data_IF_301136027911
#
_entry.id   IF_301136027911
#
_cell.length_a   1.000
_cell.length_b   1.000
_cell.length_c   1.000
_cell.angle_alpha   90.00
_cell.angle_beta   90.00
_cell.angle_gamma   90.00
#
_symmetry.space_group_name_H-M   'P 1'
#
loop_
_entity.id
_entity.type
_entity.pdbx_description
1 polymer ?
#
# COMPACT_ATOMS: atom_id res chain seq x y z
N UNK A 1 -88.27 -24.10 -76.79
CA UNK A 1 -86.89 -23.84 -75.82
C UNK A 1 -85.59 -23.71 -77.04
N UNK A 2 -85.55 -22.23 -77.67
CA UNK A 2 -84.61 -22.77 -77.99
C UNK A 2 -83.12 -22.27 -76.94
N UNK A 3 -82.14 -22.91 -78.06
CA UNK A 3 -80.82 -22.56 -77.16
C UNK A 3 -80.10 -20.96 -76.60
N UNK A 4 -80.14 -21.02 -75.91
CA UNK A 4 -79.50 -19.57 -75.95
C UNK A 4 -77.80 -19.47 -76.86
N UNK A 5 -78.18 -18.88 -77.37
CA UNK A 5 -76.88 -18.19 -78.17
C UNK A 5 -75.59 -17.93 -77.79
N UNK A 6 -74.65 -18.93 -77.32
CA UNK A 6 -73.30 -18.79 -77.30
C UNK A 6 -72.50 -17.89 -77.95
N UNK A 7 -72.04 -16.74 -77.03
CA UNK A 7 -71.56 -15.45 -78.20
C UNK A 7 -69.83 -15.49 -78.28
N UNK A 8 -69.57 -17.29 -78.23
CA UNK A 8 -67.87 -17.45 -78.69
C UNK A 8 -67.09 -16.96 -77.82
N UNK A 9 -66.97 -15.66 -77.09
CA UNK A 9 -66.12 -15.20 -76.18
C UNK A 9 -66.08 -15.89 -74.65
N UNK A 10 -65.00 -15.79 -74.13
CA UNK A 10 -64.42 -16.62 -73.06
C UNK A 10 -65.35 -16.16 -71.92
N UNK A 11 -66.10 -16.96 -70.47
CA UNK A 11 -66.92 -16.81 -69.85
C UNK A 11 -66.46 -15.16 -68.71
N UNK A 12 -65.43 -15.49 -68.51
CA UNK A 12 -64.83 -14.26 -67.55
C UNK A 12 -65.90 -14.35 -66.40
N UNK A 13 -66.54 -15.10 -66.26
CA UNK A 13 -67.01 -14.88 -64.31
C UNK A 13 -66.15 -15.16 -63.53
N UNK A 14 -66.30 -14.74 -62.38
CA UNK A 14 -65.56 -14.98 -61.22
C UNK A 14 -65.90 -16.27 -60.64
N UNK A 15 -64.86 -17.07 -60.32
CA UNK A 15 -64.92 -18.35 -59.63
C UNK A 15 -64.23 -18.23 -58.12
N UNK A 16 -65.23 -19.27 -57.68
CA UNK A 16 -65.06 -19.12 -56.24
C UNK A 16 -63.60 -19.40 -55.53
N UNK A 17 -62.46 -19.60 -56.35
CA UNK A 17 -61.32 -19.86 -55.83
C UNK A 17 -60.01 -18.83 -56.11
N UNK A 18 -59.56 -18.65 -55.27
CA UNK A 18 -58.69 -17.40 -55.56
C UNK A 18 -58.00 -17.11 -54.31
N UNK A 19 -56.94 -16.05 -54.89
CA UNK A 19 -57.06 -15.41 -52.88
C UNK A 19 -57.06 -13.86 -53.45
N UNK A 20 -57.05 -13.64 -52.01
CA UNK A 20 -58.16 -12.27 -51.97
C UNK A 20 -57.58 -11.10 -52.49
N UNK A 21 -56.24 -11.60 -53.13
CA UNK A 21 -55.58 -10.04 -54.21
C UNK A 21 -55.81 -10.62 -55.83
N UNK A 22 -56.31 -11.60 -56.25
CA UNK A 22 -56.36 -12.69 -57.34
C UNK A 22 -57.80 -13.22 -56.99
N UNK A 23 -58.83 -13.18 -57.83
CA UNK A 23 -59.96 -13.92 -58.10
C UNK A 23 -60.27 -14.42 -59.63
N UNK A 24 -59.86 -15.54 -59.46
CA UNK A 24 -59.63 -16.57 -60.78
C UNK A 24 -61.36 -15.69 -61.76
N UNK A 25 -60.94 -15.90 -62.96
CA UNK A 25 -61.91 -15.90 -64.02
C UNK A 25 -62.10 -17.02 -64.94
N UNK A 26 -63.31 -17.41 -64.97
CA UNK A 26 -63.57 -18.69 -65.96
C UNK A 26 -62.83 -18.62 -67.48
N UNK A 27 -61.84 -18.97 -67.31
CA UNK A 27 -61.15 -19.19 -68.87
C UNK A 27 -62.04 -20.20 -69.98
N UNK A 28 -63.08 -20.83 -69.59
CA UNK A 28 -63.79 -21.55 -70.60
C UNK A 28 -64.63 -20.58 -71.57
N UNK A 29 -65.25 -21.11 -73.03
CA UNK A 29 -65.80 -20.26 -73.55
C UNK A 29 -67.29 -20.24 -73.24
N UNK A 30 -67.99 -19.22 -73.35
CA UNK A 30 -69.17 -18.83 -73.42
C UNK A 30 -70.38 -20.80 -73.22
N UNK A 31 -70.45 -20.48 -71.49
CA UNK A 31 -71.21 -21.89 -71.87
C UNK A 31 -73.02 -21.57 -71.10
N UNK A 32 -73.49 -22.71 -70.96
CA UNK A 32 -75.10 -22.63 -70.11
C UNK A 32 -74.52 -23.19 -68.60
N UNK A 33 -74.99 -23.06 -67.56
CA UNK A 33 -74.78 -23.69 -66.03
C UNK A 33 -73.39 -23.24 -65.46
N UNK A 34 -73.67 -23.83 -64.26
CA UNK A 34 -71.79 -23.48 -63.54
C UNK A 34 -70.56 -23.61 -64.05
N UNK A 35 -69.74 -22.44 -63.64
CA UNK A 35 -68.25 -22.88 -64.36
C UNK A 35 -67.41 -24.00 -63.41
N UNK A 36 -67.13 -24.61 -64.09
CA UNK A 36 -66.65 -25.84 -63.69
C UNK A 36 -65.22 -26.04 -62.99
N UNK A 37 -64.60 -27.03 -62.11
CA UNK A 37 -63.06 -26.80 -61.65
C UNK A 37 -61.98 -25.88 -61.89
N UNK A 38 -61.69 -24.69 -61.53
CA UNK A 38 -60.55 -24.17 -61.94
C UNK A 38 -59.31 -24.88 -61.90
N UNK A 39 -58.49 -24.64 -63.33
CA UNK A 39 -57.17 -25.02 -63.55
C UNK A 39 -56.31 -24.40 -62.94
N UNK A 40 -56.38 -23.50 -62.44
CA UNK A 40 -55.36 -22.99 -61.56
C UNK A 40 -55.08 -23.11 -60.62
N UNK A 41 -53.63 -22.71 -59.75
CA UNK A 41 -53.29 -23.17 -58.59
C UNK A 41 -53.27 -21.44 -57.75
N UNK A 42 -53.96 -22.08 -56.22
CA UNK A 42 -53.87 -20.38 -55.26
C UNK A 42 -53.01 -20.77 -54.35
N UNK A 43 -52.54 -20.02 -53.71
CA UNK A 43 -51.27 -19.79 -52.71
C UNK A 43 -52.33 -19.63 -51.59
N UNK A 44 -52.32 -20.37 -50.40
CA UNK A 44 -52.64 -20.81 -49.19
C UNK A 44 -51.68 -20.22 -48.08
N UNK A 45 -52.07 -19.52 -47.34
CA UNK A 45 -51.16 -18.77 -46.18
C UNK A 45 -51.09 -19.72 -45.00
N UNK A 46 -50.21 -20.29 -44.48
CA UNK A 46 -49.94 -21.05 -42.85
C UNK A 46 -51.01 -20.18 -42.02
N UNK A 47 -51.30 -21.00 -41.03
CA UNK A 47 -51.62 -20.14 -39.87
C UNK A 47 -51.22 -18.88 -39.27
N UNK A 48 -49.81 -19.53 -39.25
CA UNK A 48 -48.74 -18.51 -38.22
C UNK A 48 -48.08 -17.69 -39.32
N UNK A 49 -48.54 -17.48 -40.38
CA UNK A 49 -48.03 -16.75 -42.04
C UNK A 49 -46.73 -16.69 -42.32
N UNK A 50 -45.90 -17.57 -41.90
CA UNK A 50 -44.58 -17.85 -42.12
C UNK A 50 -44.07 -18.61 -43.48
N UNK A 51 -45.35 -19.28 -43.68
CA UNK A 51 -45.48 -20.30 -45.35
C UNK A 51 -46.27 -19.85 -45.74
N UNK A 52 -45.98 -20.02 -47.03
CA UNK A 52 -47.38 -20.29 -48.05
C UNK A 52 -47.14 -21.36 -49.06
N UNK A 53 -47.94 -22.01 -49.61
CA UNK A 53 -47.93 -23.37 -50.45
C UNK A 53 -49.02 -23.35 -51.30
N UNK A 54 -48.67 -23.19 -52.32
CA UNK A 54 -49.41 -23.86 -53.85
C UNK A 54 -50.22 -24.73 -53.67
N UNK A 55 -51.58 -24.76 -53.78
CA UNK A 55 -52.69 -25.85 -53.94
C UNK A 55 -53.28 -25.25 -55.20
N UNK A 56 -53.48 -26.93 -56.13
CA UNK A 56 -54.49 -26.46 -57.27
C UNK A 56 -56.00 -26.78 -56.40
N UNK A 57 -56.78 -25.56 -57.21
CA UNK A 57 -57.98 -25.17 -56.76
C UNK A 57 -58.77 -26.55 -56.93
N UNK A 58 -58.90 -27.53 -57.79
CA UNK A 58 -59.61 -28.83 -57.28
C UNK A 58 -59.67 -29.62 -56.36
N UNK A 59 -58.09 -28.70 -55.49
CA UNK A 59 -58.14 -29.66 -54.10
C UNK A 59 -58.30 -28.90 -52.06
N UNK A 60 -58.63 -27.94 -53.42
CA UNK A 60 -59.69 -26.85 -52.12
C UNK A 60 -60.90 -26.90 -51.75
N UNK A 61 -61.32 -27.49 -52.09
CA UNK A 61 -63.16 -27.86 -52.08
C UNK A 61 -63.10 -27.64 -50.27
N UNK A 62 -62.66 -27.33 -49.67
CA UNK A 62 -63.16 -26.86 -47.71
C UNK A 62 -62.98 -26.03 -46.89
N UNK A 63 -63.56 -25.04 -47.35
CA UNK A 63 -63.42 -23.68 -46.46
C UNK A 63 -62.80 -23.61 -45.03
N UNK A 64 -62.37 -24.93 -44.11
CA UNK A 64 -61.99 -25.16 -43.18
C UNK A 64 -60.26 -25.73 -43.15
N UNK A 65 -59.86 -25.73 -44.50
CA UNK A 65 -58.48 -25.89 -44.89
C UNK A 65 -57.17 -24.80 -44.45
N UNK A 66 -57.25 -25.18 -42.95
CA UNK A 66 -55.82 -24.06 -42.15
C UNK A 66 -54.55 -24.83 -42.40
N UNK A 67 -53.88 -24.32 -43.26
CA UNK A 67 -52.58 -24.72 -43.84
C UNK A 67 -51.72 -24.83 -42.25
N UNK A 68 -51.02 -25.69 -41.64
CA UNK A 68 -50.14 -26.18 -40.42
C UNK A 68 -49.11 -25.98 -40.98
N UNK A 69 -47.94 -25.37 -40.71
CA UNK A 69 -46.39 -25.84 -41.35
C UNK A 69 -45.31 -26.25 -40.00
N UNK A 70 -44.55 -27.13 -40.39
CA UNK A 70 -43.89 -27.57 -38.94
C UNK A 70 -42.63 -26.40 -38.84
N UNK A 71 -42.77 -25.54 -39.01
CA UNK A 71 -41.90 -24.57 -38.60
C UNK A 71 -41.76 -24.45 -36.83
N UNK A 72 -40.97 -24.13 -36.18
CA UNK A 72 -40.76 -24.18 -34.66
C UNK A 72 -40.58 -22.31 -34.83
N UNK A 73 -41.23 -22.10 -33.96
CA UNK A 73 -41.43 -20.28 -33.30
C UNK A 73 -39.98 -19.88 -32.53
N UNK A 74 -38.87 -19.04 -33.47
CA UNK A 74 -37.95 -18.13 -32.89
C UNK A 74 -37.76 -17.59 -32.00
N UNK A 75 -39.11 -16.79 -31.29
CA UNK A 75 -39.66 -15.78 -31.21
C UNK A 75 -39.38 -15.72 -29.54
N UNK A 76 -38.81 -14.90 -28.88
CA UNK A 76 -38.36 -14.77 -27.48
C UNK A 76 -39.35 -14.53 -26.77
N UNK A 77 -39.94 -15.68 -25.41
CA UNK A 77 -41.03 -14.99 -24.57
C UNK A 77 -40.40 -13.82 -23.99
N UNK A 78 -41.82 -13.39 -23.55
CA UNK A 78 -41.65 -12.23 -22.67
C UNK A 78 -40.90 -12.34 -21.56
N UNK A 79 -40.10 -13.28 -21.10
CA UNK A 79 -39.13 -13.66 -19.82
C UNK A 79 -37.51 -13.19 -20.22
N UNK A 80 -37.52 -12.61 -21.53
CA UNK A 80 -36.17 -12.76 -22.49
C UNK A 80 -34.91 -13.89 -22.46
N UNK A 81 -35.04 -14.55 -21.81
CA UNK A 81 -34.09 -16.17 -21.50
C UNK A 81 -34.75 -17.20 -22.57
N UNK A 82 -35.96 -17.26 -22.76
CA UNK A 82 -36.55 -18.81 -23.07
C UNK A 82 -37.26 -18.16 -24.25
N UNK A 83 -36.90 -19.44 -25.68
CA UNK A 83 -37.65 -19.18 -26.86
C UNK A 83 -38.86 -20.01 -27.13
N UNK A 84 -39.85 -19.48 -27.76
CA UNK A 84 -41.56 -20.46 -27.83
C UNK A 84 -41.26 -21.72 -28.28
N UNK A 85 -40.26 -21.77 -29.63
CA UNK A 85 -39.99 -23.09 -30.16
C UNK A 85 -41.76 -23.99 -30.23
N UNK A 86 -42.53 -23.75 -30.05
CA UNK A 86 -43.93 -23.83 -30.55
C UNK A 86 -44.42 -23.80 -32.18
N UNK A 87 -44.60 -25.51 -32.87
CA UNK A 87 -44.60 -25.68 -34.09
C UNK A 87 -45.95 -24.70 -34.82
N UNK A 88 -45.56 -24.11 -35.41
CA UNK A 88 -46.70 -23.03 -35.67
C UNK A 88 -47.66 -22.14 -35.04
N UNK A 89 -46.80 -21.45 -34.25
CA UNK A 89 -47.11 -20.48 -33.33
C UNK A 89 -47.71 -19.29 -34.16
N UNK A 90 -48.75 -19.28 -33.28
CA UNK A 90 -49.91 -17.84 -33.87
C UNK A 90 -49.75 -16.19 -32.91
N UNK A 91 -49.32 -16.72 -31.78
CA UNK A 91 -49.57 -15.77 -30.64
C UNK A 91 -48.18 -14.83 -30.72
N UNK A 92 -48.87 -13.29 -30.71
CA UNK A 92 -48.46 -11.98 -30.55
C UNK A 92 -47.70 -11.92 -29.12
N UNK A 93 -47.91 -12.46 -27.95
CA UNK A 93 -47.42 -12.19 -26.87
C UNK A 93 -46.71 -14.07 -26.12
N UNK A 94 -45.46 -14.29 -26.49
CA UNK A 94 -45.41 -14.80 -25.95
C UNK A 94 -44.86 -15.52 -24.59
N UNK A 95 -45.76 -15.86 -23.59
CA UNK A 95 -45.69 -16.55 -22.03
C UNK A 95 -44.84 -17.23 -22.25
N UNK A 96 -44.16 -17.03 -20.82
CA UNK A 96 -42.94 -18.42 -20.15
C UNK A 96 -43.86 -19.12 -19.44
N UNK A 97 -44.10 -20.20 -19.44
CA UNK A 97 -44.83 -21.01 -18.38
C UNK A 97 -43.69 -21.62 -17.18
N UNK A 98 -42.45 -21.43 -17.65
CA UNK A 98 -41.66 -22.12 -16.62
C UNK A 98 -41.55 -21.20 -15.74
N UNK A 99 -41.45 -21.93 -14.16
CA UNK A 99 -41.14 -21.11 -13.15
C UNK A 99 -39.34 -20.13 -13.38
N UNK A 100 -38.97 -19.15 -12.32
CA UNK A 100 -38.38 -18.51 -12.72
C UNK A 100 -37.09 -19.19 -11.71
N UNK A 101 -37.24 -20.33 -10.86
CA UNK A 101 -36.53 -21.00 -10.04
C UNK A 101 -34.56 -20.18 -9.59
N UNK A 102 -35.15 -18.82 -9.76
CA UNK A 102 -33.55 -18.22 -9.70
C UNK A 102 -33.17 -17.88 -7.81
N UNK A 103 -31.89 -18.10 -7.08
CA UNK A 103 -31.99 -18.07 -5.78
C UNK A 103 -32.37 -16.62 -5.68
N UNK A 104 -32.64 -16.00 -4.79
CA UNK A 104 -33.26 -14.68 -4.26
C UNK A 104 -32.70 -14.05 -3.54
N UNK A 105 -32.74 -12.74 -3.19
CA UNK A 105 -31.52 -12.24 -2.39
C UNK A 105 -31.22 -12.38 -1.14
N UNK A 106 -32.48 -12.88 -0.48
CA UNK A 106 -32.29 -13.87 1.13
C UNK A 106 -31.31 -14.64 1.07
N UNK A 107 -30.78 -15.27 0.05
CA UNK A 107 -29.83 -16.77 -0.11
C UNK A 107 -29.69 -18.00 0.94
N UNK A 108 -31.40 -18.23 0.72
CA UNK A 108 -31.83 -19.14 1.24
C UNK A 108 -32.66 -19.66 0.85
N UNK A 109 -34.16 -18.77 -0.07
CA UNK A 109 -35.38 -19.10 -0.77
C UNK A 109 -35.10 -18.89 -2.32
N UNK A 110 -35.81 -19.73 -3.19
CA UNK A 110 -35.71 -19.75 -4.52
C UNK A 110 -37.27 -18.85 -5.35
N UNK A 111 -36.76 -17.95 -6.24
CA UNK A 111 -38.29 -17.18 -7.04
C UNK A 111 -39.17 -18.61 -7.22
N UNK A 112 -40.22 -18.93 -7.10
CA UNK A 112 -41.72 -19.39 -6.89
C UNK A 112 -42.02 -18.60 -8.06
N UNK A 113 -42.10 -17.85 -8.82
CA UNK A 113 -43.03 -16.63 -9.92
C UNK A 113 -42.86 -17.28 -11.04
N UNK A 114 -43.55 -17.36 -12.17
CA UNK A 114 -43.42 -17.14 -13.56
C UNK A 114 -42.22 -16.60 -14.16
N UNK A 115 -41.56 -16.94 -15.02
CA UNK A 115 -40.21 -16.51 -15.48
C UNK A 115 -40.15 -15.37 -16.06
N UNK A 116 -39.96 -14.22 -15.46
CA UNK A 116 -39.65 -12.89 -15.48
C UNK A 116 -38.89 -12.21 -16.14
N UNK A 117 -38.93 -10.60 -16.27
CA UNK A 117 -38.19 -10.08 -17.14
C UNK A 117 -37.38 -9.18 -15.58
N UNK A 118 -35.80 -9.34 -15.69
CA UNK A 118 -35.57 -8.26 -14.65
C UNK A 118 -35.07 -8.87 -13.35
N UNK A 119 -34.64 -8.47 -12.36
CA UNK A 119 -34.43 -9.03 -10.75
C UNK A 119 -35.30 -9.77 -10.77
N UNK A 120 -35.22 -10.92 -9.72
CA UNK A 120 -36.05 -11.52 -9.07
C UNK A 120 -36.97 -10.57 -7.65
N UNK A 121 -38.27 -11.06 -7.24
CA UNK A 121 -38.70 -9.77 -6.14
C UNK A 121 -38.14 -10.18 -5.27
N UNK A 122 -38.59 -9.36 -3.95
CA UNK A 122 -38.15 -9.89 -2.33
C UNK A 122 -38.69 -10.86 -1.82
N UNK A 123 -37.83 -12.01 -0.98
CA UNK A 123 -38.70 -13.14 -0.36
C UNK A 123 -39.94 -12.48 0.19
N UNK A 124 -40.70 -13.45 -0.27
CA UNK A 124 -42.02 -13.43 0.79
C UNK A 124 -42.29 -13.91 1.43
N UNK A 125 -41.47 -15.04 2.37
CA UNK A 125 -41.77 -15.73 3.71
C UNK A 125 -41.38 -14.67 4.16
N UNK A 126 -41.93 -14.71 5.61
CA UNK A 126 -41.47 -14.35 6.65
C UNK A 126 -41.68 -15.60 7.94
N UNK A 127 -40.95 -15.46 9.04
CA UNK A 127 -40.49 -15.71 10.30
C UNK A 127 -41.88 -14.95 11.34
N UNK A 128 -42.55 -15.86 12.51
CA UNK A 128 -43.39 -15.92 13.09
C UNK A 128 -42.54 -15.76 14.66
N UNK A 129 -41.81 -15.97 13.85
CA UNK A 129 -40.85 -15.89 15.42
C UNK A 129 -40.00 -14.40 15.70
N UNK A 130 -40.09 -14.48 17.12
CA UNK A 130 -39.34 -12.84 17.37
C UNK A 130 -37.74 -12.94 16.94
N UNK A 131 -37.37 -12.03 16.25
CA UNK A 131 -36.09 -12.04 15.91
C UNK A 131 -35.22 -10.80 16.89
N UNK A 132 -34.46 -11.34 17.81
CA UNK A 132 -33.82 -10.69 18.67
C UNK A 132 -32.15 -10.40 18.90
N UNK A 133 -31.91 -9.18 19.35
CA UNK A 133 -30.07 -9.15 19.62
C UNK A 133 -29.43 -10.86 20.45
N UNK A 134 -28.30 -10.65 19.82
CA UNK A 134 -27.49 -12.06 20.41
C UNK A 134 -27.40 -11.44 22.13
N UNK A 135 -27.93 -10.72 22.52
CA UNK A 135 -27.96 -10.22 23.99
C UNK A 135 -29.58 -10.59 24.61
N UNK A 136 -30.60 -10.92 23.77
CA UNK A 136 -31.70 -10.54 23.88
C UNK A 136 -32.93 -9.52 24.25
N UNK A 137 -31.66 -8.04 24.53
CA UNK A 137 -32.15 -6.50 25.39
C UNK A 137 -33.53 -5.95 23.74
N UNK A 138 -32.84 -6.30 22.61
CA UNK A 138 -33.28 -5.47 21.48
C UNK A 138 -34.21 -6.43 20.99
N UNK A 139 -35.35 -6.43 20.50
CA UNK A 139 -36.46 -7.41 20.00
C UNK A 139 -37.23 -6.81 18.62
N UNK A 140 -37.18 -7.50 17.37
CA UNK A 140 -38.14 -7.64 16.55
C UNK A 140 -39.59 -8.30 16.20
N UNK A 141 -40.43 -7.73 16.91
CA UNK A 141 -41.91 -8.88 16.43
C UNK A 141 -42.45 -9.29 15.28
N UNK A 142 -42.46 -10.48 15.11
CA UNK A 142 -43.51 -11.20 14.14
C UNK A 142 -44.29 -10.49 13.49
N UNK A 143 -44.79 -9.90 11.99
CA UNK A 143 -43.87 -10.77 11.01
C UNK A 143 -42.71 -10.47 10.77
N UNK A 144 -41.30 -11.27 10.75
CA UNK A 144 -39.87 -10.65 10.19
C UNK A 144 -39.83 -10.91 8.90
N UNK A 145 -39.81 -10.15 8.44
CA UNK A 145 -39.84 -10.83 6.88
C UNK A 145 -38.24 -11.36 6.76
N UNK A 146 -37.86 -11.96 5.48
CA UNK A 146 -37.06 -12.98 5.33
C UNK A 146 -35.56 -12.09 4.89
N UNK A 147 -34.36 -12.34 5.88
CA UNK A 147 -33.36 -11.42 5.33
C UNK A 147 -32.96 -10.43 5.92
N UNK A 148 -34.10 -9.99 6.99
CA UNK A 148 -34.36 -8.89 8.12
C UNK A 148 -33.17 -9.37 9.12
N UNK A 149 -31.89 -8.26 9.33
CA UNK A 149 -30.67 -8.28 10.00
C UNK A 149 -31.19 -8.03 11.38
N UNK A 150 -30.69 -9.04 12.51
CA UNK A 150 -31.01 -8.16 14.31
C UNK A 150 -30.98 -7.01 14.36
N UNK A 151 -31.94 -6.59 15.27
CA UNK A 151 -31.85 -4.97 15.41
C UNK A 151 -30.69 -4.50 16.07
N UNK A 152 -30.01 -3.51 15.77
CA UNK A 152 -29.25 -2.65 16.44
C UNK A 152 -29.93 -2.63 18.03
N UNK A 153 -28.39 -3.19 19.19
CA UNK A 153 -28.47 -2.70 20.19
C UNK A 153 -26.91 -2.36 21.17
N UNK A 154 -27.16 -0.99 21.90
CA UNK A 154 -26.35 -0.13 22.36
C UNK A 154 -26.20 -0.92 23.63
N UNK A 155 -26.67 -2.01 24.25
CA UNK A 155 -26.13 -2.78 25.42
C UNK A 155 -24.71 -3.05 25.22
N UNK A 156 -24.07 -3.53 26.12
CA UNK A 156 -22.73 -3.71 26.25
C UNK A 156 -22.32 -5.23 25.89
N UNK A 157 -21.56 -5.71 25.23
CA UNK A 157 -21.81 -6.95 24.46
C UNK A 157 -21.66 -7.77 26.01
N UNK A 158 -22.47 -8.86 25.97
CA UNK A 158 -23.09 -9.88 26.65
C UNK A 158 -21.89 -10.89 27.52
N UNK A 159 -21.41 -11.17 25.97
CA UNK A 159 -20.48 -12.59 25.52
C UNK A 159 -19.33 -12.32 26.71
N UNK A 160 -18.69 -13.86 26.66
CA UNK A 160 -17.72 -14.03 27.60
C UNK A 160 -16.38 -13.65 27.13
N UNK A 161 -15.92 -12.88 27.61
CA UNK A 161 -14.36 -12.26 27.08
C UNK A 161 -12.95 -12.79 27.95
N UNK A 162 -11.74 -12.76 27.16
CA UNK A 162 -10.66 -13.57 28.30
C UNK A 162 -9.78 -12.60 28.87
N UNK A 163 -10.32 -11.42 28.51
CA UNK A 163 -9.77 -9.80 29.21
C UNK A 163 -10.12 -10.03 30.80
N UNK A 164 -9.60 -9.66 31.57
CA UNK A 164 -10.06 -9.04 33.44
C UNK A 164 -10.62 -7.59 32.91
N UNK A 165 -10.81 -6.59 32.31
CA UNK A 165 -11.58 -5.16 32.45
C UNK A 165 -12.97 -5.22 31.37
N UNK A 166 -13.60 -4.35 32.28
CA UNK A 166 -14.78 -3.73 31.44
C UNK A 166 -15.37 -3.51 29.91
N UNK A 167 -15.91 -4.29 29.54
CA UNK A 167 -16.11 -4.37 27.79
C UNK A 167 -16.40 -3.05 27.75
N UNK A 168 -16.41 -2.49 26.32
CA UNK A 168 -16.42 -0.61 25.82
C UNK A 168 -17.15 -0.88 24.28
N UNK A 169 -17.46 -2.52 23.76
CA UNK A 169 -18.44 -2.15 22.53
C UNK A 169 -20.01 -2.67 23.28
N UNK A 170 -20.78 -2.30 22.26
CA UNK A 170 -22.07 -2.31 21.97
C UNK A 170 -22.61 -3.91 21.50
N UNK A 171 -23.50 -4.77 22.00
CA UNK A 171 -24.08 -5.77 21.52
C UNK A 171 -23.69 -5.88 19.72
N UNK A 172 -23.11 -6.88 19.09
CA UNK A 172 -23.02 -7.06 17.80
C UNK A 172 -23.49 -8.28 17.27
N UNK A 173 -23.59 -8.56 15.70
CA UNK A 173 -24.40 -9.84 15.35
C UNK A 173 -23.01 -10.49 14.89
N UNK A 174 -22.40 -10.01 14.96
CA UNK A 174 -20.84 -11.06 14.27
C UNK A 174 -20.40 -11.76 14.85
N UNK A 175 -19.74 -13.58 14.76
CA UNK A 175 -19.39 -14.13 16.39
C UNK A 175 -18.43 -13.96 16.46
N UNK A 176 -17.48 -13.25 15.75
CA UNK A 176 -16.24 -12.36 17.07
C UNK A 176 -16.29 -11.46 17.47
N UNK A 177 -16.10 -11.13 18.54
CA UNK A 177 -16.37 -9.59 18.86
C UNK A 177 -15.12 -8.79 18.63
N UNK A 178 -15.18 -7.74 18.45
CA UNK A 178 -14.08 -6.46 18.16
C UNK A 178 -12.54 -6.42 18.62
N UNK A 179 -12.01 -6.54 18.57
CA UNK A 179 -10.95 -6.63 19.54
C UNK A 179 -10.45 -5.74 20.25
N UNK A 180 -10.19 -5.94 21.07
CA UNK A 180 -10.58 -4.71 22.57
C UNK A 180 -9.12 -3.78 22.19
N UNK A 181 -9.86 -2.67 22.53
CA UNK A 181 -9.20 -1.26 22.88
C UNK A 181 -8.87 -0.39 23.57
N UNK A 182 -8.95 -1.58 24.45
CA UNK A 182 -9.00 -1.23 26.16
C UNK A 182 -7.40 -1.35 26.46
N UNK A 183 -6.56 0.19 27.07
CA UNK A 183 -5.49 0.39 27.23
C UNK A 183 -5.05 -0.26 28.67
N UNK A 184 -4.35 -1.33 28.58
CA UNK A 184 -3.34 -2.10 29.43
C UNK A 184 -1.85 -1.87 29.94
N UNK A 185 -0.84 -2.23 31.15
CA UNK A 185 0.10 -2.47 30.53
C UNK A 185 1.10 -3.71 30.38
N UNK A 186 1.66 -3.57 30.04
CA UNK A 186 2.46 -5.01 28.84
C UNK A 186 3.63 -4.94 28.85
N UNK A 187 4.51 -6.00 29.04
CA UNK A 187 6.02 -6.25 28.86
C UNK A 187 6.21 -6.40 27.27
N UNK A 188 7.30 -5.54 26.62
CA UNK A 188 7.29 -6.05 25.35
C UNK A 188 8.04 -7.27 25.00
N UNK A 189 8.09 -7.47 23.56
CA UNK A 189 8.05 -9.16 22.93
C UNK A 189 9.24 -9.18 23.70
N UNK A 190 10.33 -8.32 24.30
CA UNK A 190 12.11 -9.10 24.39
C UNK A 190 12.11 -8.77 25.78
N UNK A 191 10.98 -8.35 26.41
CA UNK A 191 10.79 -8.31 28.19
C UNK A 191 11.92 -7.11 28.87
N UNK A 192 12.35 -5.94 27.60
CA UNK A 192 12.88 -5.01 28.40
C UNK A 192 12.64 -4.15 28.38
N UNK A 193 11.47 -3.70 28.41
CA UNK A 193 10.80 -2.36 29.18
C UNK A 193 9.14 -2.67 29.16
N UNK A 194 8.47 -2.51 30.42
CA UNK A 194 6.98 -2.24 30.54
C UNK A 194 6.29 -1.25 30.47
N UNK A 195 5.07 -1.11 29.52
CA UNK A 195 4.69 -0.20 28.58
C UNK A 195 3.18 0.00 29.38
N UNK A 196 2.89 1.64 29.15
CA UNK A 196 1.70 1.54 29.68
C UNK A 196 1.09 1.80 28.19
N UNK A 197 -0.43 2.05 28.14
CA UNK A 197 -1.11 2.71 27.17
C UNK A 197 -1.18 1.45 25.75
N UNK A 198 -1.04 0.34 26.18
CA UNK A 198 -1.01 -0.77 25.48
C UNK A 198 -2.39 -1.55 25.10
N UNK A 199 -2.92 -0.95 23.63
CA UNK A 199 -4.35 -1.71 23.84
C UNK A 199 -4.27 -3.43 23.75
N UNK A 200 -5.70 -3.79 24.53
CA UNK A 200 -5.49 -5.08 25.20
C UNK A 200 -5.47 -5.84 24.30
N UNK A 201 -5.32 -6.21 22.74
CA UNK A 201 -5.69 -6.99 22.00
C UNK A 201 -4.50 -7.10 21.45
N UNK A 202 -3.48 -6.50 21.49
CA UNK A 202 -2.05 -6.66 21.41
C UNK A 202 -1.13 -7.15 22.47
N UNK A 203 -0.43 -8.25 21.74
CA UNK A 203 0.38 -9.31 22.49
C UNK A 203 1.83 -8.69 22.71
N UNK A 204 1.93 -8.70 21.00
CA UNK A 204 3.53 -8.73 21.17
C UNK A 204 3.61 -7.33 20.63
N UNK A 205 4.40 -6.58 21.21
CA UNK A 205 4.64 -5.40 21.14
C UNK A 205 6.27 -5.13 21.51
N UNK A 206 6.60 -3.85 20.56
CA UNK A 206 8.28 -3.58 20.47
C UNK A 206 8.48 -2.30 21.67
N UNK A 207 9.57 -2.29 22.12
CA UNK A 207 9.75 -1.16 23.08
C UNK A 207 10.52 -0.32 22.16
N UNK A 208 10.85 -0.63 21.19
CA UNK A 208 11.53 0.31 20.11
C UNK A 208 13.26 0.27 20.56
N UNK A 209 13.70 0.05 22.03
CA UNK A 209 15.18 -0.25 22.44
C UNK A 209 16.01 -0.86 21.51
N UNK A 210 17.35 -1.24 21.52
CA UNK A 210 18.04 -2.18 21.21
C UNK A 210 17.86 -3.37 22.60
N UNK A 211 17.81 -5.02 22.05
CA UNK A 211 17.86 -5.63 22.84
C UNK A 211 18.60 -5.78 23.93
N UNK A 212 20.06 -5.27 23.51
CA UNK A 212 21.32 -5.30 24.29
C UNK A 212 21.25 -6.76 25.42
N UNK A 213 20.76 -7.83 24.86
CA UNK A 213 20.88 -9.03 25.32
C UNK A 213 22.59 -9.44 25.04
N UNK A 214 23.12 -10.54 25.74
CA UNK A 214 24.35 -10.82 25.86
C UNK A 214 24.18 -11.83 24.57
N UNK A 215 25.19 -11.84 23.25
CA UNK A 215 25.29 -12.99 22.62
C UNK A 215 25.40 -14.47 23.00
N UNK A 216 25.36 -15.18 22.70
CA UNK A 216 26.45 -16.41 22.33
C UNK A 216 27.70 -16.27 22.97
N UNK A 217 28.25 -15.06 21.85
CA UNK A 217 29.82 -15.12 21.50
C UNK A 217 30.45 -14.32 23.07
N UNK A 218 30.01 -13.80 24.47
CA UNK A 218 30.06 -13.77 25.67
C UNK A 218 30.51 -11.91 25.46
N UNK A 219 31.10 -11.42 24.47
CA UNK A 219 31.73 -10.64 24.20
C UNK A 219 31.18 -9.36 23.90
N UNK A 220 29.52 -9.41 22.95
CA UNK A 220 28.75 -8.56 22.38
C UNK A 220 27.53 -8.89 22.52
N UNK A 221 26.64 -7.90 22.89
CA UNK A 221 25.30 -7.44 23.40
C UNK A 221 24.73 -7.38 21.56
N UNK A 222 23.46 -7.66 21.82
CA UNK A 222 22.58 -7.60 20.73
C UNK A 222 21.91 -5.69 20.65
N UNK A 223 22.59 -5.76 19.06
CA UNK A 223 22.43 -4.43 18.54
C UNK A 223 20.68 -4.34 17.94
N UNK A 224 20.36 -5.57 17.83
CA UNK A 224 18.86 -5.71 16.92
C UNK A 224 17.93 -4.74 18.16
N UNK A 225 17.25 -4.14 17.50
CA UNK A 225 15.68 -3.32 18.42
C UNK A 225 14.94 -4.88 18.50
N UNK A 226 14.21 -4.74 19.98
CA UNK A 226 13.68 -5.09 20.50
C UNK A 226 12.45 -6.54 19.11
N UNK A 227 13.18 -7.34 19.28
CA UNK A 227 12.27 -8.75 18.73
C UNK A 227 12.25 -9.83 19.33
N UNK A 228 11.02 -10.78 19.06
CA UNK A 228 10.66 -11.84 19.30
C UNK A 228 11.60 -12.81 19.30
N UNK A 229 11.77 -13.69 20.35
CA UNK A 229 12.50 -15.28 20.65
C UNK A 229 14.18 -14.44 20.62
N UNK A 230 15.02 -16.13 21.23
CA UNK A 230 16.35 -15.69 21.46
C UNK A 230 17.56 -14.59 20.59
N UNK A 231 18.44 -14.20 20.87
CA UNK A 231 19.39 -13.64 19.93
C UNK A 231 20.42 -14.26 19.44
N UNK A 232 19.75 -15.21 18.75
CA UNK A 232 20.27 -16.09 17.84
C UNK A 232 20.93 -15.32 16.50
N UNK A 233 22.46 -15.57 16.16
CA UNK A 233 22.67 -14.99 15.05
C UNK A 233 23.31 -16.75 14.29
N UNK A 234 22.52 -17.02 13.41
CA UNK A 234 22.60 -18.33 12.93
C UNK A 234 24.42 -18.49 12.26
N UNK A 235 24.96 -17.53 11.80
CA UNK A 235 26.36 -17.97 11.71
C UNK A 235 27.36 -16.27 12.07
N UNK A 236 28.04 -16.98 13.55
CA UNK A 236 28.91 -16.26 14.23
C UNK A 236 28.65 -14.74 14.36
N UNK A 237 29.22 -14.33 15.84
CA UNK A 237 28.95 -12.58 15.77
C UNK A 237 29.45 -11.69 14.70
N UNK A 238 28.96 -10.96 14.02
CA UNK A 238 29.95 -9.95 13.08
C UNK A 238 30.21 -8.88 13.52
N UNK A 239 29.62 -8.57 15.11
CA UNK A 239 30.06 -7.15 15.85
C UNK A 239 31.72 -7.31 15.75
N UNK A 240 32.07 -5.76 15.14
CA UNK A 240 33.42 -5.64 15.43
C UNK A 240 34.02 -6.13 17.10
N UNK A 241 34.60 -6.36 17.14
CA UNK A 241 36.02 -6.66 18.57
C UNK A 241 36.20 -5.63 19.14
N UNK A 242 35.90 -4.88 20.29
CA UNK A 242 36.53 -4.06 20.88
C UNK A 242 37.50 -4.23 22.24
N UNK A 243 38.00 -5.49 22.01
CA UNK A 243 38.93 -5.70 22.76
C UNK A 243 40.77 -4.87 22.44
N UNK A 244 40.97 -4.08 23.48
CA UNK A 244 42.39 -3.57 23.06
C UNK A 244 43.13 -4.35 22.64
N UNK A 245 43.81 -3.74 21.64
CA UNK A 245 45.30 -4.24 21.02
C UNK A 245 46.34 -4.12 21.83
N UNK A 246 47.25 -5.45 22.42
CA UNK A 246 48.60 -5.43 23.23
C UNK A 246 49.39 -4.24 22.88
N UNK A 247 49.62 -4.07 21.78
CA UNK A 247 50.56 -3.16 21.19
C UNK A 247 50.63 -1.44 21.15
N UNK A 248 49.10 -1.43 20.94
CA UNK A 248 48.53 0.31 20.90
C UNK A 248 47.34 0.38 21.63
N UNK A 249 46.98 -0.36 22.21
CA UNK A 249 45.78 -0.10 22.83
C UNK A 249 44.63 0.11 22.38
N UNK A 250 44.57 0.33 21.01
CA UNK A 250 43.57 0.72 20.09
C UNK A 250 42.60 -0.38 20.09
N UNK A 251 41.16 -0.43 20.08
CA UNK A 251 40.19 -1.42 19.83
C UNK A 251 40.47 -2.02 18.47
N UNK A 252 40.30 -3.50 18.46
CA UNK A 252 40.45 -4.50 17.73
C UNK A 252 39.62 -4.30 16.12
N UNK A 253 38.74 -4.34 16.09
CA UNK A 253 37.59 -3.92 15.22
C UNK A 253 37.59 -4.76 13.97
N UNK A 254 38.20 -5.95 14.17
CA UNK A 254 38.09 -7.39 13.41
C UNK A 254 36.45 -7.87 13.75
N UNK A 255 36.26 -9.24 12.81
CA UNK A 255 35.26 -9.22 13.04
C UNK A 255 35.17 -10.26 14.47
N UNK A 256 34.03 -10.80 15.97
CA UNK A 256 34.37 -11.61 16.86
C UNK A 256 35.03 -12.72 16.15
N UNK A 257 35.97 -12.78 16.83
CA UNK A 257 36.56 -14.24 16.97
C UNK A 257 36.66 -15.17 18.56
N UNK A 258 35.26 -15.55 18.63
CA UNK A 258 35.41 -15.76 20.05
C UNK A 258 36.37 -16.88 20.79
N UNK A 259 36.74 -17.71 19.91
CA UNK A 259 37.52 -19.13 19.97
C UNK A 259 39.51 -18.40 19.65
N UNK A 260 39.68 -17.56 19.01
CA UNK A 260 41.21 -16.84 18.86
C UNK A 260 41.69 -15.94 19.60
N UNK A 261 42.72 -15.48 19.63
CA UNK A 261 43.17 -14.02 20.42
C UNK A 261 43.51 -13.25 18.99
N UNK A 262 43.21 -11.89 19.16
CA UNK A 262 42.76 -10.87 18.20
C UNK A 262 43.69 -11.10 17.07
N UNK A 263 43.59 -11.15 15.94
CA UNK A 263 44.57 -11.04 14.71
C UNK A 263 45.59 -9.69 14.71
N UNK A 264 46.54 -10.39 14.71
CA UNK A 264 48.17 -9.36 14.38
C UNK A 264 47.88 -8.60 13.41
N UNK A 265 46.72 -8.03 13.05
CA UNK A 265 46.76 -6.55 11.87
C UNK A 265 46.96 -5.29 12.04
N UNK A 266 47.45 -4.67 11.12
CA UNK A 266 48.07 -3.11 11.45
C UNK A 266 46.82 -2.43 11.90
N UNK A 267 47.11 -1.26 13.08
CA UNK A 267 45.90 -0.24 13.59
C UNK A 267 45.75 0.57 12.16
N UNK A 268 44.51 0.19 11.93
CA UNK A 268 43.73 1.46 10.87
C UNK A 268 43.05 2.75 11.59
N UNK A 269 43.45 2.45 13.04
CA UNK A 269 43.00 4.07 14.16
C UNK A 269 44.38 5.12 13.38
N UNK A 270 42.83 5.98 12.96
CA UNK A 270 43.99 6.76 12.90
C UNK A 270 44.05 8.20 13.74
N UNK A 271 45.51 8.43 13.66
CA UNK A 271 45.83 9.41 14.82
C UNK A 271 45.80 10.48 14.03
N UNK A 272 45.35 11.26 14.67
CA UNK A 272 45.30 13.20 14.12
C UNK A 272 46.50 13.66 14.92
N UNK A 273 47.31 14.41 13.87
CA UNK A 273 48.52 15.16 14.32
C UNK A 273 47.93 16.53 14.39
N UNK A 274 47.88 16.93 15.61
CA UNK A 274 47.09 18.29 15.99
C UNK A 274 48.20 19.10 14.88
N UNK A 275 47.95 19.66 14.33
CA UNK A 275 48.31 20.74 13.66
C UNK A 275 47.92 20.72 11.94
N UNK A 276 47.90 19.70 11.31
CA UNK A 276 47.28 19.84 10.19
C UNK A 276 46.50 18.96 10.09
N UNK A 277 45.41 18.95 8.94
CA UNK A 277 44.45 18.52 8.26
C UNK A 277 44.51 17.02 7.75
N UNK A 278 45.71 16.34 8.27
CA UNK A 278 45.85 14.79 8.23
C UNK A 278 46.00 13.92 8.98
N UNK A 279 46.04 13.06 8.85
CA UNK A 279 45.18 11.84 10.19
C UNK A 279 46.13 10.25 8.95
N UNK A 280 46.65 10.17 10.39
CA UNK A 280 48.21 8.96 9.74
C UNK A 280 47.49 7.67 10.55
N UNK A 281 47.43 6.40 9.61
CA UNK A 281 47.00 4.86 10.20
C UNK A 281 48.34 4.80 11.48
N UNK A 282 47.47 4.18 12.69
CA UNK A 282 48.63 3.71 13.61
C UNK A 282 49.65 2.67 13.52
N UNK A 283 50.28 2.99 13.76
CA UNK A 283 51.79 2.57 13.05
C UNK A 283 52.12 2.16 11.85
N UNK A 284 51.45 3.13 10.50
CA UNK A 284 52.27 3.28 9.55
C UNK A 284 53.84 3.77 9.72
N UNK A 285 54.60 3.22 8.75
CA UNK A 285 56.26 3.41 8.70
C UNK A 285 56.45 5.27 8.23
N UNK A 286 55.42 6.07 8.57
CA UNK A 286 55.71 7.24 8.47
C UNK A 286 57.12 7.73 9.85
N UNK A 287 57.90 7.06 10.19
CA UNK A 287 59.00 7.50 10.97
C UNK A 287 60.10 8.26 9.78
N UNK A 288 60.08 7.38 8.56
CA UNK A 288 60.82 7.96 7.29
C UNK A 288 60.43 8.98 7.03
N UNK A 289 59.53 9.75 6.56
CA UNK A 289 59.56 11.11 6.63
C UNK A 289 59.13 12.26 7.70
N UNK A 290 59.13 11.79 8.41
CA UNK A 290 59.43 12.77 9.78
C UNK A 290 60.91 13.01 10.35
N UNK A 291 61.90 11.84 10.25
CA UNK A 291 63.55 11.99 10.41
C UNK A 291 63.86 13.06 9.29
N UNK A 292 63.66 13.23 7.83
CA UNK A 292 64.48 13.56 6.81
C UNK A 292 63.80 15.37 6.94
N UNK A 293 62.42 15.57 7.96
CA UNK A 293 62.18 17.33 7.83
C UNK A 293 63.33 17.73 9.35
N UNK A 294 63.46 16.78 9.99
CA UNK A 294 64.48 16.92 11.54
C UNK A 294 65.83 17.16 10.88
N UNK A 295 66.18 16.22 10.21
CA UNK A 295 67.26 16.75 9.26
C UNK A 295 67.88 17.51 8.68
N UNK A 296 66.84 17.94 7.79
CA UNK A 296 66.89 19.35 6.84
C UNK A 296 67.12 20.40 7.46
N UNK A 297 66.80 20.83 9.01
CA UNK A 297 66.80 21.46 10.08
C UNK A 297 67.88 21.67 10.25
N UNK A 298 68.98 20.91 10.41
CA UNK A 298 69.98 20.66 11.15
C UNK A 298 71.25 20.89 10.85
N UNK A 299 71.30 20.79 9.08
CA UNK A 299 72.19 20.62 8.47
C UNK A 299 72.61 22.16 7.67
N UNK A 300 71.68 23.13 8.16
CA UNK A 300 72.37 24.83 7.70
C UNK A 300 73.19 25.87 9.06
N UNK A 301 73.78 25.11 9.60
CA UNK A 301 74.15 25.33 11.22
C UNK A 301 75.36 24.34 11.26
N UNK A 302 76.48 24.58 10.67
CA UNK A 302 77.72 24.40 10.55
C UNK A 302 78.55 23.95 9.55
N UNK A 303 78.55 24.93 8.33
CA UNK A 303 80.05 24.97 7.63
C UNK A 303 81.46 25.71 8.67
N UNK A 304 81.98 24.21 9.21
CA UNK A 304 83.19 24.39 9.20
C UNK A 304 83.91 23.29 9.85
N UNK A 305 83.94 21.96 8.91
CA UNK A 305 85.02 21.04 9.16
C UNK A 305 85.67 20.79 10.62
N UNK A 306 84.57 19.44 10.73
CA UNK A 306 84.78 18.48 12.01
C UNK A 306 84.15 17.69 11.81
N UNK A 307 85.06 15.88 11.55
CA UNK A 307 84.04 14.92 11.74
C UNK A 307 83.50 13.89 12.85
N UNK A 308 81.85 13.84 12.44
CA UNK A 308 81.67 12.93 14.13
C UNK A 308 81.21 11.57 13.22
N UNK A 309 81.33 10.32 14.02
CA UNK A 309 81.25 9.24 13.35
C UNK A 309 79.37 8.62 13.52
N UNK A 310 78.77 8.45 12.60
CA UNK A 310 77.55 7.96 12.43
C UNK A 310 77.55 6.74 13.17
N UNK A 311 77.32 6.60 14.52
CA UNK A 311 77.13 5.52 15.12
C UNK A 311 76.44 5.59 16.68
N UNK A 312 76.25 6.67 16.91
CA UNK A 312 75.55 6.96 18.12
C UNK A 312 74.24 7.71 18.47
N UNK A 313 73.88 8.05 17.49
CA UNK A 313 72.48 9.10 17.75
C UNK A 313 71.01 9.03 17.55
N UNK A 314 70.71 7.40 17.35
CA UNK A 314 69.19 7.16 17.62
C UNK A 314 69.12 5.76 18.53
N UNK A 315 69.46 6.10 19.97
CA UNK A 315 68.62 5.07 20.63
C UNK A 315 67.46 5.66 21.61
N UNK A 316 66.22 4.21 21.26
CA UNK A 316 65.45 4.56 21.36
C UNK A 316 64.31 5.23 22.27
N UNK A 317 65.32 6.27 23.17
CA UNK A 317 64.74 7.01 24.60
C UNK A 317 64.08 7.98 24.06
N UNK A 318 64.82 9.07 23.21
CA UNK A 318 64.43 10.33 22.42
C UNK A 318 63.70 10.34 21.80
N UNK A 319 62.48 9.11 20.59
CA UNK A 319 61.53 9.61 20.30
C UNK A 319 60.39 10.14 21.09
N UNK A 320 60.18 9.77 22.73
CA UNK A 320 59.54 10.23 23.28
C UNK A 320 59.43 11.77 23.52
N UNK A 321 60.17 12.66 23.08
CA UNK A 321 61.14 14.18 23.10
C UNK A 321 60.64 15.18 22.12
N UNK A 322 60.39 14.24 20.69
CA UNK A 322 60.25 14.93 19.72
C UNK A 322 59.16 15.86 20.07
N UNK A 323 58.74 17.23 20.97
CA UNK A 323 57.92 17.92 20.85
C UNK A 323 57.65 18.74 19.67
N UNK A 324 56.70 18.65 18.27
CA UNK A 324 56.81 19.29 17.78
C UNK A 324 56.50 20.72 18.07
N UNK A 325 57.35 22.12 18.08
CA UNK A 325 56.77 23.47 18.85
C UNK A 325 56.02 24.24 18.07
N UNK A 326 54.78 24.73 18.61
CA UNK A 326 53.66 24.81 17.67
C UNK A 326 53.53 26.35 16.84
N UNK A 327 53.04 26.25 15.79
CA UNK A 327 53.92 27.59 14.88
C UNK A 327 52.61 28.14 15.36
N UNK A 328 52.84 29.28 14.12
CA UNK A 328 51.85 30.19 14.47
C UNK A 328 50.21 30.70 14.35
N UNK A 329 49.78 28.95 13.46
CA UNK A 329 48.82 28.69 12.58
C UNK A 329 47.94 28.21 13.78
N UNK A 330 49.04 26.79 14.39
CA UNK A 330 48.42 26.16 15.86
C UNK A 330 48.24 26.74 16.94
N UNK A 331 48.72 27.92 16.89
CA UNK A 331 48.59 28.56 18.30
C UNK A 331 47.63 29.55 18.55
N UNK A 332 46.60 29.65 17.05
CA UNK A 332 45.77 30.58 16.53
C UNK A 332 43.91 29.37 16.65
N UNK A 333 44.92 28.30 16.34
CA UNK A 333 44.17 27.40 15.83
C UNK A 333 43.23 26.92 17.32
N UNK A 334 44.79 26.53 18.40
CA UNK A 334 44.28 26.39 19.54
C UNK A 334 43.83 27.49 20.86
N UNK A 335 43.96 28.72 20.15
CA UNK A 335 42.97 30.13 20.72
C UNK A 335 41.97 29.84 20.43
N UNK A 336 41.45 29.51 19.24
CA UNK A 336 39.88 29.34 18.58
C UNK A 336 39.14 28.15 19.10
N UNK A 337 39.54 27.23 19.57
CA UNK A 337 39.46 25.78 20.33
C UNK A 337 39.04 26.12 21.57
N UNK A 338 39.93 26.94 22.04
CA UNK A 338 39.97 27.36 23.90
C UNK A 338 38.67 27.80 24.20
N UNK A 339 38.31 29.17 23.22
CA UNK A 339 37.21 29.97 22.77
C UNK A 339 36.38 29.02 22.60
N UNK A 340 36.03 28.52 21.59
CA UNK A 340 34.71 27.38 21.24
C UNK A 340 34.45 26.33 22.09
N UNK A 341 35.66 25.82 23.28
CA UNK A 341 35.05 24.96 24.30
C UNK A 341 34.44 25.96 25.66
N UNK A 342 35.09 27.03 25.55
CA UNK A 342 34.46 28.18 27.01
C UNK A 342 33.15 28.58 26.50
N UNK A 343 32.62 28.30 25.39
CA UNK A 343 31.61 29.24 24.73
C UNK A 343 30.47 27.95 24.34
N UNK A 344 31.02 26.93 24.42
CA UNK A 344 30.39 25.35 24.08
C UNK A 344 29.47 25.29 22.57
N UNK A 345 30.52 25.79 21.86
CA UNK A 345 30.47 25.78 20.38
C UNK A 345 31.17 24.34 20.15
N UNK A 346 30.46 24.03 19.16
CA UNK A 346 30.68 21.91 18.64
C UNK A 346 31.26 22.53 17.25
N UNK A 347 32.37 21.88 17.40
CA UNK A 347 33.24 22.14 15.74
C UNK A 347 32.23 21.64 14.40
N UNK A 348 31.05 21.02 14.83
CA UNK A 348 30.58 20.62 13.50
C UNK A 348 29.14 21.30 13.24
N UNK A 349 28.85 22.35 13.44
CA UNK A 349 27.81 22.90 12.87
C UNK A 349 28.22 23.53 11.25
N UNK A 350 27.88 22.72 10.99
CA UNK A 350 27.27 22.82 9.18
C UNK A 350 26.82 24.18 9.07
N UNK A 351 27.18 25.46 8.06
CA UNK A 351 26.10 26.51 7.89
C UNK A 351 25.18 26.70 7.34
N UNK A 352 24.76 25.37 6.64
CA UNK A 352 23.32 24.70 5.97
C UNK A 352 22.11 24.48 6.66
N UNK A 353 22.68 23.82 7.75
CA UNK A 353 21.69 23.04 8.66
C UNK A 353 21.23 24.15 9.58
N UNK A 354 19.79 24.83 9.41
CA UNK A 354 19.63 25.63 10.56
C UNK A 354 18.41 25.37 11.02
N UNK A 355 18.38 24.22 11.07
CA UNK A 355 17.13 23.65 11.58
C UNK A 355 16.75 22.63 12.39
N UNK A 356 17.89 21.63 13.17
CA UNK A 356 18.31 20.44 14.25
C UNK A 356 19.08 20.96 15.51
N UNK A 357 20.27 22.30 15.26
CA UNK A 357 20.68 22.43 16.23
C UNK A 357 19.91 23.79 16.85
N UNK A 358 18.93 23.64 18.16
CA UNK A 358 18.61 24.90 19.20
C UNK A 358 20.14 25.65 19.46
N UNK A 359 20.13 26.65 18.98
CA UNK A 359 21.21 27.10 19.72
C UNK A 359 21.67 26.90 21.17
N UNK A 360 22.81 26.09 21.62
CA UNK A 360 23.29 25.99 23.33
C UNK A 360 23.15 27.48 23.96
N UNK A 361 22.11 28.01 23.73
CA UNK A 361 22.16 29.33 24.70
C UNK A 361 22.05 28.61 26.52
N UNK A 362 22.59 29.49 27.26
CA UNK A 362 22.17 28.63 28.89
C UNK A 362 20.50 29.08 29.09
N UNK A 363 20.10 27.98 29.90
CA UNK A 363 19.22 28.47 30.43
C UNK A 363 18.61 29.45 31.15
N UNK A 364 19.87 30.24 31.58
CA UNK A 364 19.68 31.52 32.16
C UNK A 364 19.47 32.21 31.20
N UNK A 365 19.94 32.67 30.28
CA UNK A 365 19.93 33.54 29.14
C UNK A 365 18.53 33.19 28.35
N UNK A 366 18.19 32.16 27.97
CA UNK A 366 16.69 31.74 27.68
C UNK A 366 15.45 32.57 28.53
N UNK A 367 15.96 32.21 29.52
CA UNK A 367 15.25 32.98 31.01
C UNK A 367 15.10 34.87 31.36
N UNK A 368 16.03 35.06 31.21
CA UNK A 368 16.44 36.47 30.55
C UNK A 368 15.54 37.47 29.69
N UNK A 369 16.18 36.70 28.28
CA UNK A 369 15.23 36.91 27.59
C UNK A 369 13.17 36.37 27.37
N UNK A 370 13.24 35.82 28.21
CA UNK A 370 11.78 35.96 28.47
C UNK A 370 11.07 37.04 29.30
N UNK A 371 11.66 37.57 30.06
CA UNK A 371 11.54 38.68 31.03
C UNK A 371 11.76 39.62 30.84
N UNK A 372 12.40 40.06 29.84
CA UNK A 372 13.01 41.24 29.20
C UNK A 372 13.47 41.40 27.65
N UNK A 373 12.62 41.02 27.03
CA UNK A 373 12.88 40.97 25.39
C UNK A 373 13.80 42.19 24.72
N UNK A 374 12.84 43.37 25.59
CA UNK A 374 13.36 44.85 24.75
C UNK A 374 14.61 44.86 25.07
N UNK A 375 15.73 44.46 26.53
CA UNK A 375 16.85 44.24 26.92
C UNK A 375 17.57 43.84 25.74
N UNK A 376 16.97 42.43 25.84
CA UNK A 376 18.25 41.84 24.95
C UNK A 376 18.25 42.05 23.12
N UNK A 377 17.03 42.45 22.74
CA UNK A 377 17.11 42.87 21.54
C UNK A 377 18.27 44.00 21.67
N UNK A 378 18.19 45.28 22.47
CA UNK A 378 18.91 45.96 22.49
C UNK A 378 20.42 45.80 22.59
N UNK A 379 20.99 44.87 23.46
CA UNK A 379 22.18 44.63 23.51
C UNK A 379 22.47 43.44 22.46
N UNK A 380 21.93 42.59 21.49
CA UNK A 380 22.23 42.25 20.21
C UNK A 380 22.04 43.09 19.43
N UNK A 381 22.08 44.02 18.96
CA UNK A 381 22.06 45.13 18.05
C UNK A 381 23.46 45.85 18.45
N UNK A 382 23.58 46.24 20.06
CA UNK A 382 24.72 46.64 20.14
C UNK A 382 26.19 45.78 19.46
N UNK A 383 25.98 44.35 20.24
CA UNK A 383 26.66 43.54 19.59
C UNK A 383 27.12 43.28 18.21
N UNK A 384 26.24 43.51 17.43
CA UNK A 384 25.88 43.65 16.01
C UNK A 384 27.07 44.70 15.65
N UNK A 385 26.75 46.00 16.02
CA UNK A 385 27.39 47.11 15.93
C UNK A 385 28.90 47.03 16.34
N UNK A 386 29.28 46.12 17.24
CA UNK A 386 30.48 45.79 17.41
C UNK A 386 31.28 45.17 16.90
N UNK A 387 30.63 43.83 16.48
CA UNK A 387 31.19 43.66 15.27
C UNK A 387 31.51 43.74 13.97
N UNK A 388 30.78 44.56 13.60
CA UNK A 388 30.55 45.14 12.26
C UNK A 388 32.13 46.21 12.38
N UNK A 389 31.84 46.87 13.17
CA UNK A 389 33.51 48.31 13.77
C UNK A 389 34.78 47.22 14.22
N UNK A 390 34.57 46.19 14.56
CA UNK A 390 35.77 45.05 14.54
C UNK A 390 36.18 44.71 13.01
N UNK A 391 35.25 44.32 12.12
CA UNK A 391 35.72 43.95 10.50
C UNK A 391 35.96 45.21 10.11
N UNK A 392 35.37 46.06 10.46
CA UNK A 392 35.73 47.32 9.77
C UNK A 392 37.05 47.46 9.98
N UNK A 393 37.77 47.63 11.13
CA UNK A 393 38.84 47.92 12.05
C UNK A 393 40.36 46.89 11.19
N UNK A 394 39.55 45.68 10.83
CA UNK A 394 40.50 44.69 10.62
C UNK A 394 40.83 44.97 8.95
N UNK A 395 40.03 45.84 8.15
CA UNK A 395 39.96 45.69 6.97
C UNK A 395 40.85 47.29 6.52
N UNK A 396 40.30 47.87 7.86
CA UNK A 396 41.29 49.39 7.60
C UNK A 396 42.86 49.31 7.86
N UNK A 397 42.85 47.99 9.04
CA UNK A 397 44.49 48.03 9.06
C UNK A 397 45.11 46.80 8.09
N UNK A 398 44.29 46.42 7.61
CA UNK A 398 45.25 45.77 6.49
C UNK A 398 45.16 46.53 5.31
N UNK A 399 44.63 47.67 4.80
CA UNK A 399 44.80 49.12 4.43
C UNK A 399 46.06 50.02 5.05
N UNK A 400 46.56 49.92 6.02
CA UNK A 400 47.46 51.00 6.20
C UNK A 400 48.86 50.13 6.78
N UNK A 401 48.48 48.75 6.10
CA UNK A 401 50.41 47.71 6.14
C UNK A 401 50.54 48.05 4.31
N UNK A 402 50.00 48.55 3.35
CA UNK A 402 50.34 48.38 2.37
C UNK A 402 50.86 50.05 1.77
N UNK A 403 51.27 50.91 2.57
CA UNK A 403 51.36 52.08 2.43
C UNK A 403 52.69 52.15 3.39
#
# INVERSE_FOLDING_TARGET
MDPVPSCGKVCGKPLPCGSLDFIHTCEKLCHEGDCGPCSRTSVISCRCSFRTKELPCTSLKSEDATFMCDKRCNKKRLCGRHKCNEICCVDKEHKCPLICGRKLRCGLHRCEEPCHRGNCQTCWQASFDELTCHCGASVIYPPVPCGTRPPECTQTCARVHECDHPVYHSCHSEEKCPPCTFLTQKWCMGKHEFRSNIPCHLVDISCGLPCGATLPCGMHKCQRLCHKGECLVDEACKQPCTTPRADCGHPCMAPCHTSSPCPVTACKAKVGISGHRWSIDCGSEATSEIAAISMASKITDMQLGGSVEISKLITKKEVHQARLECDEECSALERKKRLAEAFHISEDSDPFNIRSSGSKFSDSLKEDARKDLKFVSDVEKEMETLVEAVNKVEVETSHWTFL
#
